data_IF_968741619313
#
_entry.id   IF_968741619313
#
_cell.length_a   1.000
_cell.length_b   1.000
_cell.length_c   1.000
_cell.angle_alpha   90.00
_cell.angle_beta   90.00
_cell.angle_gamma   90.00
#
_symmetry.space_group_name_H-M   'P 1'
#
loop_
_entity.id
_entity.type
_entity.pdbx_description
1 polymer ?
#
# COMPACT_ATOMS: atom_id res chain seq x y z
N UNK A 1 -20.37 -12.77 28.46
CA UNK A 1 -20.00 -13.39 27.11
C UNK A 1 -20.33 -12.31 25.97
N UNK A 2 -20.10 -11.37 25.67
CA UNK A 2 -20.34 -10.28 24.93
C UNK A 2 -18.63 -9.15 24.87
N UNK A 3 -19.00 -9.71 22.96
CA UNK A 3 -18.14 -8.19 21.98
C UNK A 3 -17.10 -8.53 21.15
N UNK A 4 -17.59 -9.97 20.49
CA UNK A 4 -16.70 -10.13 19.56
C UNK A 4 -17.34 -9.71 17.89
N UNK A 5 -18.35 -8.66 18.00
CA UNK A 5 -18.86 -8.21 16.60
C UNK A 5 -18.14 -6.71 16.51
N UNK A 6 -17.31 -5.85 17.24
CA UNK A 6 -16.63 -5.30 17.03
C UNK A 6 -15.21 -5.45 17.00
N UNK A 7 -14.34 -6.25 16.72
CA UNK A 7 -13.09 -7.09 16.44
C UNK A 7 -13.17 -7.23 14.70
N UNK A 8 -14.48 -7.89 14.13
CA UNK A 8 -14.61 -8.90 13.03
C UNK A 8 -14.53 -7.00 12.28
N UNK A 9 -15.41 -6.12 12.73
CA UNK A 9 -15.68 -4.98 11.48
C UNK A 9 -14.22 -3.94 11.27
N UNK A 10 -13.14 -3.95 12.49
CA UNK A 10 -12.21 -3.39 12.62
C UNK A 10 -10.82 -4.74 11.26
N UNK A 11 -11.29 -5.63 11.59
CA UNK A 11 -10.41 -6.43 10.93
C UNK A 11 -10.93 -6.75 9.50
N UNK A 12 -11.64 -6.02 9.02
CA UNK A 12 -12.38 -6.35 7.43
C UNK A 12 -12.05 -4.92 6.81
N UNK A 13 -11.62 -3.54 7.48
CA UNK A 13 -11.80 -2.73 7.09
C UNK A 13 -10.28 -2.86 6.82
N UNK A 14 -9.08 -3.44 7.89
CA UNK A 14 -7.51 -3.42 7.16
C UNK A 14 -7.05 -4.76 6.48
N UNK A 15 -7.94 -5.73 6.18
CA UNK A 15 -7.87 -6.23 4.88
C UNK A 15 -8.75 -5.81 3.76
N UNK A 16 -9.63 -5.39 3.45
CA UNK A 16 -10.31 -4.22 2.19
C UNK A 16 -9.24 -3.41 2.48
N UNK A 17 -8.75 -2.66 2.53
CA UNK A 17 -7.58 -1.52 2.30
C UNK A 17 -6.01 -2.14 1.95
N UNK A 18 -5.81 -3.29 2.64
CA UNK A 18 -4.86 -4.07 2.00
C UNK A 18 -4.57 -5.13 0.91
N UNK A 19 -6.15 -5.60 0.67
CA UNK A 19 -6.71 -5.80 -1.07
C UNK A 19 -6.88 -4.99 -1.87
N UNK A 20 -7.20 -3.91 -1.82
CA UNK A 20 -7.32 -2.91 -2.80
C UNK A 20 -5.63 -2.18 -2.78
N UNK A 21 -4.79 -2.15 -2.20
CA UNK A 21 -3.42 -1.58 -2.42
C UNK A 21 -2.65 -2.85 -2.76
N UNK A 22 -2.77 -4.02 -2.57
CA UNK A 22 -2.17 -5.15 -3.39
C UNK A 22 -2.80 -5.23 -4.59
N UNK A 23 -4.03 -5.22 -4.72
CA UNK A 23 -4.45 -4.86 -6.14
C UNK A 23 -3.84 -3.89 -7.13
N UNK A 24 -4.19 -2.79 -6.73
CA UNK A 24 -3.06 -1.52 -6.70
C UNK A 24 -1.80 -1.82 -7.40
N UNK A 25 -0.85 -2.72 -6.70
CA UNK A 25 0.05 -3.03 -6.84
C UNK A 25 0.48 -4.09 -7.84
N UNK A 26 -0.78 -4.51 -8.06
CA UNK A 26 -0.33 -5.72 -9.35
C UNK A 26 -0.52 -5.19 -10.49
N UNK A 27 -1.59 -4.34 -10.59
CA UNK A 27 -1.76 -3.76 -11.89
C UNK A 27 -0.78 -2.61 -12.24
N UNK A 28 -0.17 -2.01 -11.05
CA UNK A 28 0.93 -0.63 -11.62
C UNK A 28 2.11 -1.87 -12.12
N UNK A 29 2.96 -3.01 -11.73
CA UNK A 29 3.43 -4.21 -11.86
C UNK A 29 3.23 -4.30 -13.08
N UNK A 30 1.94 -4.92 -13.32
CA UNK A 30 1.48 -5.53 -14.95
C UNK A 30 1.81 -4.10 -15.92
N UNK A 31 1.47 -2.80 -15.66
CA UNK A 31 2.02 -1.50 -16.35
C UNK A 31 3.61 -1.46 -16.66
N UNK A 32 3.97 -1.54 -15.56
CA UNK A 32 5.71 -1.70 -15.54
C UNK A 32 6.39 -2.65 -16.56
N UNK A 33 5.96 -4.06 -16.20
CA UNK A 33 6.10 -4.80 -17.71
C UNK A 33 6.11 -4.76 -18.95
N UNK A 34 4.86 -4.00 -19.27
CA UNK A 34 4.50 -3.37 -20.52
C UNK A 34 5.60 -2.66 -20.95
N UNK A 35 5.97 -1.22 -19.73
CA UNK A 35 6.59 -0.27 -20.22
C UNK A 35 8.15 -0.91 -20.34
N UNK A 36 8.76 -2.02 -19.73
CA UNK A 36 9.88 -2.99 -19.75
C UNK A 36 10.15 -3.04 -21.46
N UNK A 37 8.90 -3.84 -21.57
CA UNK A 37 9.26 -4.82 -22.67
C UNK A 37 8.94 -4.23 -24.16
N UNK A 38 8.74 -2.76 -24.14
CA UNK A 38 8.00 -2.05 -24.95
C UNK A 38 9.55 -0.55 -25.27
N UNK A 39 10.02 -0.22 -24.39
CA UNK A 39 10.99 0.43 -24.82
C UNK A 39 12.51 0.29 -24.68
N UNK A 40 13.04 0.69 -25.65
CA UNK A 40 14.35 0.65 -25.87
C UNK A 40 15.53 1.07 -24.74
N UNK A 41 15.06 2.00 -24.01
CA UNK A 41 15.69 2.53 -22.62
C UNK A 41 14.77 2.52 -21.41
N UNK A 42 14.81 1.51 -20.85
CA UNK A 42 13.09 1.45 -20.07
C UNK A 42 13.94 2.05 -18.56
N UNK A 43 14.90 1.96 -18.41
CA UNK A 43 15.90 2.46 -17.34
C UNK A 43 15.39 3.90 -16.34
N UNK A 44 15.21 5.10 -17.68
CA UNK A 44 14.66 5.94 -17.34
C UNK A 44 12.91 6.34 -16.68
N UNK A 45 12.68 5.07 -17.80
CA UNK A 45 10.91 4.95 -17.75
C UNK A 45 10.23 4.60 -16.13
N UNK A 46 11.19 3.54 -15.77
CA UNK A 46 10.59 2.54 -14.61
C UNK A 46 10.80 3.42 -13.16
N UNK A 47 11.56 4.73 -13.71
CA UNK A 47 11.65 5.51 -11.98
C UNK A 47 10.87 5.96 -11.47
N UNK A 48 9.62 6.86 -12.39
CA UNK A 48 8.45 6.64 -11.40
C UNK A 48 7.76 5.96 -10.49
N UNK A 49 7.74 4.68 -11.87
CA UNK A 49 6.53 2.93 -11.11
C UNK A 49 7.40 2.59 -9.85
N UNK A 50 9.03 2.89 -9.83
CA UNK A 50 9.44 2.65 -8.66
C UNK A 50 9.07 3.33 -7.16
N UNK A 51 9.16 5.07 -7.73
CA UNK A 51 8.43 5.57 -6.48
C UNK A 51 7.29 5.51 -6.01
N UNK A 52 6.70 5.41 -7.16
CA UNK A 52 5.02 5.33 -6.66
C UNK A 52 4.98 3.81 -6.00
N UNK A 53 5.47 2.47 -6.10
CA UNK A 53 5.66 1.37 -5.95
C UNK A 53 5.89 1.83 -4.23
N UNK A 54 7.63 2.23 -3.97
CA UNK A 54 8.30 2.45 -3.02
C UNK A 54 6.99 3.15 -2.09
N UNK A 55 6.42 4.58 -2.76
CA UNK A 55 5.35 5.75 -1.63
C UNK A 55 4.18 4.25 -1.36
N UNK A 56 3.58 3.57 -2.11
CA UNK A 56 2.17 2.92 -1.84
C UNK A 56 2.85 1.89 -0.74
N UNK A 57 3.87 1.22 -0.83
CA UNK A 57 4.60 -0.01 0.07
C UNK A 57 4.74 0.48 1.68
N UNK A 58 5.35 1.41 1.42
CA UNK A 58 5.39 2.83 2.96
C UNK A 58 4.46 2.87 3.62
N UNK A 59 3.68 3.55 3.02
CA UNK A 59 2.09 3.94 3.30
C UNK A 59 1.55 3.19 4.09
N UNK A 60 1.26 1.95 3.25
CA UNK A 60 0.11 1.02 3.32
C UNK A 60 0.88 -0.46 4.20
N UNK A 61 1.73 -1.04 3.81
CA UNK A 61 2.86 -2.15 4.28
C UNK A 61 3.28 -1.90 5.45
N UNK A 62 4.58 -0.58 5.28
CA UNK A 62 4.85 -0.11 6.66
C UNK A 62 4.14 0.65 7.53
N UNK A 63 3.72 0.47 8.96
CA UNK A 63 3.04 0.77 9.96
C UNK A 63 3.14 2.82 9.97
N UNK A 64 3.41 3.54 9.08
CA UNK A 64 3.87 4.74 9.16
C UNK A 64 2.62 5.44 9.48
N UNK A 65 1.22 4.87 9.19
CA UNK A 65 0.06 5.29 9.97
C UNK A 65 -0.16 5.12 11.51
N UNK A 66 1.05 4.19 11.96
CA UNK A 66 0.31 4.53 13.43
C UNK A 66 2.04 4.85 14.39
N UNK A 67 2.34 6.14 13.47
CA UNK A 67 3.23 6.66 14.25
C UNK A 67 2.51 8.10 14.48
N UNK A 68 1.44 8.45 13.63
CA UNK A 68 0.89 9.59 13.53
C UNK A 68 -0.50 9.38 15.03
N UNK A 69 -0.27 8.50 15.70
CA UNK A 69 -1.56 7.62 16.69
C UNK A 69 -0.65 7.94 18.20
N UNK A 70 0.77 8.20 18.05
CA UNK A 70 1.50 8.88 19.85
C UNK A 70 1.79 10.28 19.53
N UNK A 71 1.57 11.25 18.84
CA UNK A 71 1.89 12.69 19.11
C UNK A 71 -0.05 13.10 18.85
N UNK A 72 -0.86 12.85 19.99
CA UNK A 72 -1.84 13.45 20.36
C UNK A 72 -3.12 12.88 21.75
N UNK A 73 -1.71 12.29 22.60
CA UNK A 73 -2.16 11.68 24.02
C UNK A 73 -1.02 12.49 24.85
N UNK A 74 -1.90 13.81 25.50
CA UNK A 74 -1.77 14.30 26.68
C UNK A 74 -1.23 13.25 27.89
N UNK A 75 0.11 12.91 28.35
CA UNK A 75 0.91 12.77 29.43
C UNK A 75 1.93 13.72 29.67
#
# INVERSE_FOLDING_TARGET
MSDNSHDTAGLMTVIQRGWFTAGALAVLTLVEYVVATTVDAPTLWLLPFIIAKGGLILEVFMHSSDLKTLDGGNA
#
